data_IF_133260243515
#
_entry.id   IF_133260243515
#
_cell.length_a   1.000
_cell.length_b   1.000
_cell.length_c   1.000
_cell.angle_alpha   90.00
_cell.angle_beta   90.00
_cell.angle_gamma   90.00
#
_symmetry.space_group_name_H-M   'P 1'
#
loop_
_entity.id
_entity.type
_entity.pdbx_description
1 polymer ?
#
# COMPACT_ATOMS: atom_id res chain seq x y z
N UNK A 1 -2.90 -12.92 27.05
CA UNK A 1 -1.80 -12.28 27.27
C UNK A 1 -1.00 -11.99 25.68
N UNK A 2 -0.61 -11.04 25.08
CA UNK A 2 -0.95 -10.25 23.93
C UNK A 2 -0.11 -10.92 22.96
N UNK A 3 -0.74 -11.52 22.08
CA UNK A 3 -0.11 -11.98 20.67
C UNK A 3 0.57 -10.94 19.89
N UNK A 4 2.28 -11.01 20.33
CA UNK A 4 3.34 -10.28 19.58
C UNK A 4 3.26 -11.01 18.17
N UNK A 5 2.99 -10.31 17.41
CA UNK A 5 3.32 -10.56 15.80
C UNK A 5 4.55 -10.13 15.70
N UNK A 6 5.90 -11.14 14.99
CA UNK A 6 6.99 -11.14 15.09
C UNK A 6 7.60 -10.49 13.89
N UNK A 7 6.89 -10.18 12.99
CA UNK A 7 7.15 -9.69 11.68
C UNK A 7 7.17 -8.19 11.25
N UNK A 8 8.43 -7.78 11.68
CA UNK A 8 8.82 -6.12 11.15
C UNK A 8 8.99 -6.48 9.85
N UNK A 9 9.62 -7.90 9.44
CA UNK A 9 10.32 -7.77 7.52
C UNK A 9 9.33 -8.29 6.67
N UNK A 10 7.94 -9.13 7.59
CA UNK A 10 6.72 -9.75 6.50
C UNK A 10 6.08 -8.62 6.25
N UNK A 11 6.03 -7.39 7.45
CA UNK A 11 5.27 -6.26 6.96
C UNK A 11 5.31 -5.42 6.00
N UNK A 12 6.93 -5.48 5.50
CA UNK A 12 7.08 -4.87 3.73
C UNK A 12 6.84 -5.42 3.03
N UNK A 13 6.36 -6.76 2.73
CA UNK A 13 5.49 -7.45 2.13
C UNK A 13 4.44 -7.02 1.86
N UNK A 14 3.65 -7.30 3.09
CA UNK A 14 1.94 -6.76 3.15
C UNK A 14 2.18 -5.20 2.00
N UNK A 15 2.67 -4.51 2.77
CA UNK A 15 2.69 -2.81 2.06
C UNK A 15 2.90 -2.77 0.22
N UNK A 16 4.01 -3.95 -0.15
CA UNK A 16 4.28 -3.25 -1.23
C UNK A 16 2.81 -4.25 -1.98
N UNK A 17 2.55 -5.26 -1.20
CA UNK A 17 1.37 -5.68 -2.38
C UNK A 17 0.00 -5.94 -2.31
N UNK A 18 0.21 -4.74 -0.99
CA UNK A 18 -1.33 -4.09 -1.22
C UNK A 18 -1.13 -2.56 -2.30
N UNK A 19 -0.12 -2.15 -1.60
CA UNK A 19 0.30 -1.11 -2.79
C UNK A 19 0.32 -1.07 -4.39
N UNK A 20 0.81 -2.71 -4.50
CA UNK A 20 0.89 -3.16 -5.98
C UNK A 20 -0.57 -3.64 -6.37
N UNK A 21 -1.77 -4.35 -5.28
CA UNK A 21 -2.83 -4.51 -5.90
C UNK A 21 -3.98 -3.48 -5.98
N UNK A 22 -3.69 -2.23 -4.97
CA UNK A 22 -4.42 -0.81 -5.41
C UNK A 22 -3.83 -0.05 -6.98
N UNK A 23 -2.48 -0.12 -7.07
CA UNK A 23 -2.15 0.60 -8.29
C UNK A 23 -2.52 -0.41 -9.91
N UNK A 24 -2.95 -1.41 -9.28
CA UNK A 24 -3.19 -2.30 -10.90
C UNK A 24 -4.71 -1.82 -10.67
N UNK A 25 -5.51 -1.88 -9.55
CA UNK A 25 -7.01 -1.53 -9.66
C UNK A 25 -7.15 -0.46 -10.02
N UNK A 26 -6.32 0.98 -10.15
CA UNK A 26 -6.17 2.25 -10.30
C UNK A 26 -5.88 2.63 -11.53
N UNK A 27 -5.61 1.29 -12.50
CA UNK A 27 -4.59 1.71 -13.65
C UNK A 27 -3.15 2.36 -13.42
N UNK A 28 -2.35 2.04 -12.32
CA UNK A 28 -0.78 2.42 -12.81
C UNK A 28 -0.73 3.36 -11.30
N UNK A 29 0.78 3.77 -10.98
CA UNK A 29 1.58 4.34 -9.82
C UNK A 29 0.61 5.85 -9.82
N UNK A 30 0.50 6.82 -11.15
CA UNK A 30 0.42 8.17 -11.27
C UNK A 30 -1.23 8.46 -10.40
N UNK A 31 -2.23 7.77 -10.96
CA UNK A 31 -3.52 7.62 -10.31
C UNK A 31 -3.75 7.19 -8.86
N UNK A 32 -3.06 6.07 -8.81
CA UNK A 32 -2.64 5.64 -7.21
C UNK A 32 -2.41 7.26 -6.13
N UNK A 33 -0.99 7.87 -6.50
CA UNK A 33 -0.73 8.94 -6.04
C UNK A 33 -1.67 9.98 -5.64
N UNK A 34 -2.51 10.06 -7.49
CA UNK A 34 -3.71 11.14 -7.05
C UNK A 34 -4.59 10.72 -6.15
N UNK A 35 -4.81 9.53 -5.97
CA UNK A 35 -5.91 9.08 -4.83
C UNK A 35 -5.70 9.09 -3.71
N UNK A 36 -4.22 8.74 -3.46
CA UNK A 36 -3.97 8.48 -2.00
C UNK A 36 -3.36 10.18 -1.72
N UNK A 37 -3.14 10.84 -2.53
CA UNK A 37 -2.60 12.62 -2.33
C UNK A 37 -1.59 12.74 -2.21
N UNK A 38 -0.19 11.81 -2.59
CA UNK A 38 1.00 12.01 -2.14
C UNK A 38 1.42 11.81 -3.38
N UNK A 39 2.90 12.45 -3.34
CA UNK A 39 4.02 12.31 -4.62
C UNK A 39 3.94 10.93 -5.26
N UNK A 40 4.10 10.82 -6.91
CA UNK A 40 4.63 9.22 -7.60
C UNK A 40 5.73 8.98 -7.34
N UNK A 41 6.85 9.82 -7.00
CA UNK A 41 8.16 9.33 -6.51
C UNK A 41 7.99 8.99 -5.23
N UNK A 42 7.12 9.03 -4.14
CA UNK A 42 7.04 8.55 -2.97
C UNK A 42 6.36 7.15 -3.26
N UNK A 43 5.10 6.71 -4.04
CA UNK A 43 4.63 5.69 -4.44
C UNK A 43 5.67 4.67 -5.08
N UNK A 44 6.54 4.98 -6.00
CA UNK A 44 6.76 4.27 -6.85
C UNK A 44 8.33 4.26 -5.79
N UNK A 45 9.11 4.64 -5.21
CA UNK A 45 9.93 4.36 -3.96
C UNK A 45 9.04 3.37 -3.02
N UNK A 46 7.75 3.09 -2.61
CA UNK A 46 7.59 1.99 -1.41
C UNK A 46 7.49 1.06 -2.45
N UNK A 47 7.06 0.95 -3.92
CA UNK A 47 6.74 0.02 -4.80
C UNK A 47 8.19 -1.29 -4.67
N UNK A 48 9.26 -0.17 -4.88
CA UNK A 48 10.84 -1.02 -4.69
C UNK A 48 11.39 -1.15 -3.34
N UNK A 49 10.34 -1.31 -2.25
CA UNK A 49 10.62 -1.23 -0.92
C UNK A 49 11.88 -0.67 -0.36
N UNK A 50 11.57 0.98 -0.87
CA UNK A 50 12.58 1.63 -0.45
C UNK A 50 11.35 2.67 0.28
N UNK A 51 11.91 2.65 1.93
CA UNK A 51 11.13 3.31 3.03
C UNK A 51 9.89 1.86 3.36
N UNK A 52 8.85 3.32 3.87
CA UNK A 52 7.80 2.72 4.52
C UNK A 52 6.22 3.54 4.49
N UNK A 53 5.39 3.39 3.52
CA UNK A 53 4.06 4.09 3.57
C UNK A 53 3.47 4.01 4.86
N UNK A 54 2.93 5.36 5.10
CA UNK A 54 1.72 5.71 6.43
C UNK A 54 1.44 4.99 6.35
N UNK A 55 0.83 4.10 7.57
CA UNK A 55 -0.55 3.32 7.75
C UNK A 55 -2.15 4.11 6.97
N UNK A 56 -1.91 5.21 7.12
CA UNK A 56 -3.10 6.14 6.37
C UNK A 56 -3.13 5.45 5.03
N UNK A 57 -1.96 5.56 4.43
CA UNK A 57 -1.91 5.08 3.17
C UNK A 57 -2.51 3.37 2.76
N UNK A 58 -1.61 2.67 3.45
CA UNK A 58 -2.07 0.81 3.77
C UNK A 58 -3.72 0.98 3.85
N UNK A 59 -4.23 1.43 5.18
CA UNK A 59 -5.36 1.37 5.40
C UNK A 59 -6.59 1.79 3.56
N UNK A 60 -6.66 3.05 3.31
CA UNK A 60 -6.72 3.46 2.22
C UNK A 60 -6.86 2.52 0.91
N UNK A 61 -5.37 1.91 0.41
CA UNK A 61 -5.13 1.24 -0.34
C UNK A 61 -6.01 -0.36 0.28
N UNK A 62 -6.05 -0.97 1.09
CA UNK A 62 -6.72 -1.90 1.80
C UNK A 62 -8.74 -2.00 1.56
N UNK A 63 -9.19 -0.69 1.63
CA UNK A 63 -10.31 -0.23 1.04
C UNK A 63 -10.37 -0.32 -0.17
N UNK A 64 -9.73 0.94 -1.00
CA UNK A 64 -9.73 0.31 -2.45
C UNK A 64 -9.91 -0.83 -2.92
N UNK A 65 -8.99 -2.20 -2.32
CA UNK A 65 -9.12 -3.40 -3.13
C UNK A 65 -10.10 -3.50 -2.50
N UNK A 66 -11.06 -4.07 -1.16
CA UNK A 66 -11.94 -4.31 -1.13
C UNK A 66 -13.29 -3.97 -1.70
N UNK A 67 -13.17 -3.12 -1.72
CA UNK A 67 -14.86 -2.12 -2.78
C UNK A 67 -14.85 -2.99 -4.44
N UNK A 68 -13.95 -3.98 -4.83
CA UNK A 68 -14.42 -4.65 -5.53
C UNK A 68 -15.27 -6.16 -5.51
N UNK A 69 -15.53 -6.34 -4.21
CA UNK A 69 -16.04 -7.21 -3.91
C UNK A 69 -18.00 -7.41 -3.77
N UNK A 70 -18.09 -6.16 -4.23
CA UNK A 70 -19.58 -5.41 -3.37
C UNK A 70 -20.33 -5.79 -5.21
#
# INVERSE_FOLDING_TARGET
MQDICPSTHKNSHIYIRCLHDACKKLGGEHRLAAYLGVDVASVENWLNGIGRPPDSVFLRCMDLIREDEA
#
